data_IF_333122639175
#
_entry.id   IF_333122639175
#
_cell.length_a   1.000
_cell.length_b   1.000
_cell.length_c   1.000
_cell.angle_alpha   90.00
_cell.angle_beta   90.00
_cell.angle_gamma   90.00
#
_symmetry.space_group_name_H-M   'P 1'
#
loop_
_entity.id
_entity.type
_entity.pdbx_description
1 polymer ?
#
# COMPACT_ATOMS: atom_id res chain seq x y z
N UNK A 1 -14.08 -32.32 11.61
CA UNK A 1 -13.68 -31.25 10.81
C UNK A 1 -14.86 -31.50 9.92
N UNK A 2 -16.16 -31.00 9.93
CA UNK A 2 -17.26 -30.60 9.18
C UNK A 2 -17.00 -29.39 8.23
N UNK A 3 -16.85 -29.97 7.02
CA UNK A 3 -17.09 -29.02 5.82
C UNK A 3 -17.95 -28.38 5.42
N UNK A 4 -18.82 -27.58 5.57
CA UNK A 4 -19.93 -26.53 5.05
C UNK A 4 -19.88 -27.09 3.67
N UNK A 5 -20.65 -27.59 3.25
CA UNK A 5 -20.69 -27.97 1.95
C UNK A 5 -22.20 -26.77 1.71
N UNK A 6 -21.64 -25.76 1.03
CA UNK A 6 -22.88 -24.59 0.54
C UNK A 6 -23.46 -25.45 -0.72
N UNK A 7 -24.70 -26.04 -0.75
CA UNK A 7 -25.51 -25.95 -2.20
C UNK A 7 -26.15 -25.00 -2.77
N UNK A 8 -25.68 -25.04 -3.59
CA UNK A 8 -26.38 -23.02 -4.76
C UNK A 8 -27.57 -23.88 -4.96
N UNK A 9 -28.62 -23.54 -4.89
CA UNK A 9 -30.21 -23.92 -5.71
C UNK A 9 -29.85 -23.43 -6.78
N UNK A 10 -30.56 -24.88 -7.29
CA UNK A 10 -30.43 -24.85 -9.30
C UNK A 10 -31.43 -23.21 -9.49
N UNK A 11 -30.32 -22.73 -10.78
CA UNK A 11 -30.79 -21.92 -11.45
C UNK A 11 -30.12 -20.06 -11.08
N UNK A 12 -29.22 -20.31 -9.84
CA UNK A 12 -28.47 -19.23 -9.36
C UNK A 12 -27.20 -19.11 -9.49
N UNK A 13 -26.54 -18.69 -10.93
CA UNK A 13 -24.89 -18.19 -11.31
C UNK A 13 -25.11 -17.43 -10.17
N UNK A 14 -24.15 -17.65 -9.10
CA UNK A 14 -23.47 -16.67 -8.66
C UNK A 14 -21.88 -16.80 -9.56
N UNK A 15 -22.19 -15.40 -10.46
CA UNK A 15 -20.80 -15.58 -10.98
C UNK A 15 -19.70 -15.38 -9.71
N UNK A 16 -18.96 -15.56 -9.24
CA UNK A 16 -17.84 -15.53 -8.58
C UNK A 16 -17.48 -13.84 -8.91
N UNK A 17 -17.83 -12.72 -7.67
CA UNK A 17 -17.51 -11.52 -8.23
C UNK A 17 -16.11 -11.68 -7.52
N UNK A 18 -14.99 -11.53 -8.27
CA UNK A 18 -13.79 -11.85 -7.75
C UNK A 18 -13.28 -10.79 -6.73
N UNK A 19 -13.32 -11.43 -5.36
CA UNK A 19 -12.90 -10.52 -4.19
C UNK A 19 -11.70 -9.43 -4.90
N UNK A 20 -12.71 -8.30 -5.35
CA UNK A 20 -11.58 -6.97 -5.87
C UNK A 20 -11.26 -6.92 -4.26
N UNK A 21 -9.63 -6.17 -4.50
CA UNK A 21 -8.78 -6.37 -2.89
C UNK A 21 -7.84 -5.00 -2.97
N UNK A 22 -8.09 -3.68 -2.01
CA UNK A 22 -7.10 -3.58 -2.28
C UNK A 22 -5.64 -3.24 -0.99
N UNK A 23 -4.85 -3.03 -2.02
CA UNK A 23 -3.13 -2.78 -0.71
C UNK A 23 -3.43 -1.33 -0.28
N UNK A 24 -3.21 -1.35 0.63
CA UNK A 24 -2.86 -0.24 1.55
C UNK A 24 -1.51 0.02 2.12
N UNK A 25 -0.14 0.95 2.20
CA UNK A 25 0.73 0.75 2.93
C UNK A 25 0.90 2.39 3.19
N UNK A 26 0.29 2.26 4.88
CA UNK A 26 0.46 3.65 5.51
C UNK A 26 2.05 3.86 6.04
N UNK A 27 2.21 5.54 5.84
CA UNK A 27 3.65 5.74 5.81
C UNK A 27 3.23 7.00 6.99
N UNK A 28 3.60 6.53 7.88
CA UNK A 28 3.66 7.39 9.26
C UNK A 28 3.97 8.87 9.42
N UNK A 29 5.16 9.22 8.45
CA UNK A 29 5.80 10.15 8.27
C UNK A 29 5.47 11.27 8.03
N UNK A 30 5.77 13.04 8.47
CA UNK A 30 5.73 14.23 7.86
C UNK A 30 6.77 14.60 8.24
N UNK A 31 7.19 15.97 7.50
CA UNK A 31 8.07 17.06 8.03
C UNK A 31 7.33 17.65 9.38
N UNK A 32 6.14 18.12 8.98
CA UNK A 32 5.63 18.97 10.21
C UNK A 32 4.15 18.19 10.58
N UNK A 33 3.71 18.59 11.49
CA UNK A 33 2.29 18.23 12.05
C UNK A 33 1.67 19.51 11.79
N UNK A 34 0.42 18.89 11.16
CA UNK A 34 -0.62 19.90 10.76
C UNK A 34 -1.43 20.19 12.09
N UNK A 35 -2.04 21.45 12.17
CA UNK A 35 -2.64 21.38 13.26
C UNK A 35 -4.34 21.23 13.67
N UNK A 36 -5.02 20.58 12.36
CA UNK A 36 -6.15 19.91 12.29
C UNK A 36 -5.72 18.74 11.80
N UNK A 37 -4.96 18.19 11.71
CA UNK A 37 -4.62 16.47 11.21
C UNK A 37 -4.70 15.38 12.77
N UNK A 38 -5.43 14.36 12.23
CA UNK A 38 -6.27 13.99 13.47
C UNK A 38 -5.48 12.21 12.76
N UNK A 39 -4.62 11.56 11.56
CA UNK A 39 -3.75 10.84 11.24
C UNK A 39 -3.00 10.51 12.32
N UNK A 40 -2.57 9.19 12.17
CA UNK A 40 -1.32 8.55 13.37
C UNK A 40 -0.34 9.10 12.44
N UNK A 41 0.41 9.97 13.00
CA UNK A 41 1.95 10.55 12.17
C UNK A 41 2.66 11.02 12.94
N UNK A 42 3.99 10.67 12.43
CA UNK A 42 5.35 11.00 13.52
C UNK A 42 5.89 12.26 12.88
N UNK A 43 6.19 13.18 13.14
CA UNK A 43 7.02 14.30 12.96
C UNK A 43 8.72 13.92 12.66
N UNK A 44 8.77 13.76 11.80
CA UNK A 44 10.50 12.90 11.94
C UNK A 44 11.04 13.39 10.59
N UNK A 45 12.21 13.78 10.26
CA UNK A 45 13.22 13.69 9.25
C UNK A 45 14.42 12.50 9.63
N UNK A 46 13.98 11.92 10.54
CA UNK A 46 15.38 11.25 10.88
C UNK A 46 15.82 9.88 9.80
N UNK A 47 16.68 9.64 8.64
CA UNK A 47 16.44 8.53 7.92
C UNK A 47 16.53 7.23 8.39
N UNK A 48 17.28 7.35 9.71
CA UNK A 48 17.03 5.89 10.25
C UNK A 48 16.29 5.11 11.18
N UNK A 49 15.29 5.62 11.31
CA UNK A 49 13.84 5.62 11.24
C UNK A 49 12.63 5.36 10.23
N UNK A 50 13.00 6.17 9.53
CA UNK A 50 12.55 5.65 8.01
C UNK A 50 12.95 4.34 7.51
N UNK A 51 14.12 4.18 7.50
CA UNK A 51 14.69 3.08 7.16
C UNK A 51 14.22 1.79 7.87
N UNK A 52 14.45 1.79 9.20
CA UNK A 52 14.11 0.77 10.01
C UNK A 52 12.63 0.23 9.78
N UNK A 53 11.82 1.54 9.70
CA UNK A 53 9.98 1.27 9.06
C UNK A 53 10.25 0.56 8.08
N UNK A 54 10.19 1.12 7.15
CA UNK A 54 10.62 0.56 5.51
C UNK A 54 10.31 -1.06 5.92
N UNK A 55 12.05 -1.67 6.21
CA UNK A 55 12.44 -2.89 6.44
C UNK A 55 11.37 -3.77 7.44
N UNK A 56 10.78 -3.11 8.07
CA UNK A 56 9.78 -3.74 8.83
C UNK A 56 8.50 -4.20 8.15
N UNK A 57 8.32 -2.95 7.54
CA UNK A 57 7.24 -2.99 6.44
C UNK A 57 7.13 -4.41 5.87
N UNK A 58 8.38 -4.29 4.72
CA UNK A 58 8.65 -5.12 4.23
C UNK A 58 9.05 -6.71 4.95
N UNK A 59 9.54 -6.90 5.98
CA UNK A 59 9.35 -8.19 6.49
C UNK A 59 8.02 -8.47 7.04
N UNK A 60 6.87 -7.49 7.31
CA UNK A 60 5.81 -7.82 7.48
C UNK A 60 4.87 -8.35 6.24
N UNK A 61 5.04 -7.92 4.96
CA UNK A 61 4.67 -8.01 4.05
C UNK A 61 5.14 -9.30 3.28
N UNK A 62 6.05 -9.88 3.27
CA UNK A 62 6.25 -11.08 3.20
C UNK A 62 6.04 -12.38 4.14
N UNK A 63 5.41 -11.75 5.48
CA UNK A 63 4.76 -12.90 6.50
C UNK A 63 3.66 -13.13 6.04
N UNK A 64 2.73 -11.76 5.36
CA UNK A 64 1.26 -11.40 5.09
C UNK A 64 0.91 -12.14 3.64
N UNK A 65 2.38 -11.91 2.49
CA UNK A 65 2.13 -12.27 1.17
C UNK A 65 1.18 -13.61 0.96
N UNK A 66 1.99 -14.98 1.41
CA UNK A 66 1.51 -16.27 1.15
C UNK A 66 0.18 -16.40 1.79
N UNK A 67 -0.58 -15.65 2.71
CA UNK A 67 -1.56 -15.22 3.17
C UNK A 67 -2.93 -14.80 2.15
N UNK A 68 -2.47 -14.29 1.23
CA UNK A 68 -3.30 -13.58 0.51
C UNK A 68 -3.30 -14.33 -0.99
N UNK A 69 -2.99 -15.46 -1.14
CA UNK A 69 -2.71 -16.10 -2.23
C UNK A 69 -4.24 -16.67 -2.65
N UNK A 70 -4.00 -16.29 -4.17
CA UNK A 70 -5.60 -16.37 -4.95
C UNK A 70 -6.59 -15.11 -4.55
N UNK A 71 -6.13 -13.80 -3.84
CA UNK A 71 -6.54 -12.60 -4.18
C UNK A 71 -5.76 -12.03 -5.07
N UNK A 72 -6.65 -11.07 -5.85
CA UNK A 72 -6.52 -10.14 -7.03
C UNK A 72 -6.77 -8.68 -6.19
N UNK A 73 -5.47 -8.16 -6.49
CA UNK A 73 -5.48 -6.89 -5.84
C UNK A 73 -5.25 -5.78 -7.30
N UNK A 74 -6.58 -5.16 -6.90
CA UNK A 74 -6.51 -4.06 -8.35
C UNK A 74 -6.62 -2.67 -8.26
N UNK A 75 -6.24 -2.47 -7.06
CA UNK A 75 -5.82 -0.99 -6.11
C UNK A 75 -5.12 -1.47 -5.13
N UNK A 76 -3.94 0.03 -5.17
CA UNK A 76 -2.64 -0.26 -4.47
C UNK A 76 -2.79 1.64 -3.92
N UNK A 77 -2.70 1.96 -2.75
CA UNK A 77 -2.74 3.23 -2.41
C UNK A 77 -1.49 3.11 -1.31
N UNK A 78 -1.28 4.73 -1.47
CA UNK A 78 0.06 4.78 -0.48
C UNK A 78 -0.03 6.49 0.64
N UNK A 79 -0.41 5.63 1.95
CA UNK A 79 -0.84 7.45 2.26
C UNK A 79 -0.80 7.51 3.18
N UNK A 80 -1.25 8.40 4.48
CA UNK A 80 -0.79 8.59 5.79
C UNK A 80 -0.33 9.52 6.16
N UNK A 81 1.08 9.69 6.20
CA UNK A 81 1.66 11.56 6.39
C UNK A 81 1.23 12.10 5.54
N UNK A 82 2.99 11.82 5.10
CA UNK A 82 3.58 12.50 3.77
C UNK A 82 4.45 11.63 2.98
N UNK A 83 4.24 10.81 2.61
CA UNK A 83 4.70 9.29 1.62
C UNK A 83 5.64 9.61 0.78
N UNK A 84 5.47 10.87 -0.34
CA UNK A 84 6.26 11.83 -0.83
C UNK A 84 7.51 12.27 -0.19
N UNK A 85 7.29 12.30 0.93
CA UNK A 85 8.73 13.22 1.60
C UNK A 85 9.44 11.77 1.86
N UNK A 86 9.72 10.48 1.58
CA UNK A 86 10.34 9.36 0.98
C UNK A 86 11.33 10.05 -0.33
N UNK A 87 12.31 9.02 -0.25
CA UNK A 87 13.25 9.34 -1.65
C UNK A 87 12.99 8.67 -2.85
N UNK A 88 12.91 8.65 -4.09
CA UNK A 88 13.02 7.84 -5.07
C UNK A 88 13.48 6.53 -4.96
N UNK A 89 14.34 6.02 -4.28
CA UNK A 89 14.79 4.96 -3.71
C UNK A 89 14.05 4.10 -2.85
N UNK A 90 13.40 5.04 -1.62
CA UNK A 90 12.68 4.09 -0.78
C UNK A 90 11.08 4.21 -1.44
N UNK A 91 11.11 4.89 -2.59
CA UNK A 91 9.50 4.50 -2.57
C UNK A 91 9.90 3.25 -3.74
N UNK A 92 10.65 3.50 -4.30
CA UNK A 92 11.12 1.67 -5.10
C UNK A 92 10.86 0.26 -4.35
N UNK A 93 11.94 0.61 -3.18
CA UNK A 93 11.62 -0.45 -2.27
C UNK A 93 10.19 -0.84 -1.71
N UNK A 94 8.96 0.59 -1.54
CA UNK A 94 7.78 0.36 -1.60
C UNK A 94 7.17 -0.72 -2.07
N UNK A 95 7.70 -0.30 -3.61
CA UNK A 95 6.80 -0.69 -4.47
C UNK A 95 7.23 -2.31 -4.75
N UNK A 96 8.60 -2.80 -5.03
CA UNK A 96 8.92 -3.98 -4.75
C UNK A 96 8.05 -4.62 -3.69
N UNK A 97 7.83 -3.97 -2.16
CA UNK A 97 7.28 -4.31 -1.23
C UNK A 97 5.75 -5.20 -1.60
N UNK A 98 5.05 -3.81 -2.32
CA UNK A 98 3.69 -3.96 -2.92
C UNK A 98 3.82 -5.39 -4.03
N UNK A 99 5.00 -5.64 -4.73
CA UNK A 99 5.35 -6.65 -5.61
C UNK A 99 5.10 -7.94 -4.94
N UNK A 100 5.31 -8.19 -3.63
CA UNK A 100 5.00 -9.22 -3.08
C UNK A 100 3.74 -9.65 -2.81
N UNK A 101 2.13 -8.91 -3.33
CA UNK A 101 1.00 -9.21 -3.01
C UNK A 101 0.61 -9.24 -4.75
N UNK A 102 1.78 -8.99 -5.26
CA UNK A 102 1.21 -9.80 -6.77
C UNK A 102 0.46 -8.15 -7.78
N UNK A 103 0.98 -7.11 -6.87
CA UNK A 103 0.37 -5.71 -7.36
C UNK A 103 1.51 -5.04 -7.87
N UNK A 104 0.92 -4.80 -9.32
CA UNK A 104 2.59 -3.52 -9.92
C UNK A 104 1.51 -2.42 -10.79
N UNK A 105 2.29 -1.01 -10.36
CA UNK A 105 1.18 -0.46 -11.12
C UNK A 105 0.97 0.00 -12.62
N UNK A 106 1.47 -1.27 -13.66
CA UNK A 106 1.16 -0.89 -14.21
C UNK A 106 -0.66 -1.45 -14.72
N UNK A 107 -1.32 -2.63 -13.67
CA UNK A 107 -1.68 -3.27 -13.71
C UNK A 107 -3.17 -3.14 -12.50
N UNK A 108 -2.57 -2.23 -11.38
CA UNK A 108 -3.14 -1.52 -10.41
C UNK A 108 -3.64 -0.67 -10.26
N UNK A 109 -4.55 0.08 -10.31
CA UNK A 109 -5.04 1.57 -9.86
C UNK A 109 -4.16 1.93 -8.67
N UNK A 110 -3.47 2.80 -8.97
CA UNK A 110 -1.97 3.00 -7.98
C UNK A 110 -1.88 4.66 -7.81
N UNK A 111 -2.47 5.04 -6.41
CA UNK A 111 -2.34 6.42 -5.88
C UNK A 111 -1.68 6.57 -4.52
N UNK A 112 -0.77 7.90 -4.62
CA UNK A 112 -0.11 8.01 -3.46
C UNK A 112 -0.23 9.87 -2.85
N UNK A 113 -0.41 9.90 -1.58
CA UNK A 113 -0.82 11.02 -0.97
C UNK A 113 0.43 11.98 -0.66
N UNK A 114 0.30 13.30 -0.97
CA UNK A 114 1.26 14.03 -1.18
C UNK A 114 0.93 15.80 -0.13
N UNK A 115 2.13 16.06 -0.07
CA UNK A 115 1.56 17.51 0.54
C UNK A 115 2.58 18.44 -0.61
N UNK A 116 2.01 19.61 -1.17
CA UNK A 116 2.58 20.70 -2.38
C UNK A 116 4.18 20.85 -2.55
N UNK A 117 4.96 20.92 -1.31
CA UNK A 117 6.19 20.55 -0.85
C UNK A 117 7.16 19.49 -1.13
N UNK A 118 6.91 18.32 -1.44
CA UNK A 118 7.33 17.17 -1.93
C UNK A 118 6.98 16.42 -3.55
N UNK A 119 5.69 17.52 -3.88
CA UNK A 119 5.47 17.36 -5.35
C UNK A 119 6.53 18.35 -6.57
N UNK A 120 7.27 18.10 -6.34
CA UNK A 120 8.86 17.98 -7.36
C UNK A 120 8.77 17.87 -8.51
N UNK A 121 9.36 18.32 -9.69
CA UNK A 121 9.66 17.77 -11.01
C UNK A 121 9.97 16.58 -10.89
N UNK A 122 11.03 16.30 -10.42
CA UNK A 122 11.79 14.78 -10.04
C UNK A 122 10.80 13.76 -9.68
N UNK A 123 10.00 14.01 -8.94
CA UNK A 123 9.50 12.90 -8.33
C UNK A 123 8.04 12.26 -9.07
N UNK A 124 7.52 14.05 -9.25
CA UNK A 124 6.58 13.88 -10.16
C UNK A 124 6.70 12.73 -11.81
N UNK A 125 7.95 13.16 -12.61
CA UNK A 125 8.39 12.50 -13.51
C UNK A 125 8.55 11.23 -12.83
N UNK A 126 8.93 10.65 -11.79
CA UNK A 126 9.25 9.30 -11.41
C UNK A 126 7.57 8.75 -11.36
N UNK A 127 6.69 9.29 -10.86
CA UNK A 127 5.43 8.64 -11.06
C UNK A 127 4.87 8.39 -11.87
N UNK A 128 4.81 8.71 -13.30
CA UNK A 128 4.41 8.79 -14.72
C UNK A 128 4.65 7.65 -15.09
#
# INVERSE_FOLDING_TARGET
>A
RAGCVEVDPPGVRFSFVSHMAGLYFHIPFCSHKCGYCNLFSLQTNRADYIATYLETLHKQAQQLSPLTTGLAFDSFAIGGGTPLLLTVSQLEYLLETAALFGVHPSHAFTSIETSPEYADPARLTWLK
#
